data_IF_438989989581
#
_entry.id   IF_438989989581
#
_cell.length_a   1.000
_cell.length_b   1.000
_cell.length_c   1.000
_cell.angle_alpha   90.00
_cell.angle_beta   90.00
_cell.angle_gamma   90.00
#
_symmetry.space_group_name_H-M   'P 1'
#
loop_
_entity.id
_entity.type
_entity.pdbx_description
1 polymer ?
#
# COMPACT_ATOMS: atom_id res chain seq x y z
N UNK A 1 -34.78 -33.28 23.23
CA UNK A 1 -35.04 -32.11 22.91
C UNK A 1 -34.20 -31.18 22.24
N UNK A 2 -32.92 -31.01 22.54
CA UNK A 2 -31.84 -29.69 22.54
C UNK A 2 -31.46 -30.33 20.79
N UNK A 3 -31.52 -30.33 19.99
CA UNK A 3 -30.86 -30.13 18.21
C UNK A 3 -31.35 -29.22 18.06
N UNK A 4 -32.49 -28.64 17.89
CA UNK A 4 -33.10 -28.03 16.97
C UNK A 4 -32.77 -26.46 17.74
N UNK A 5 -32.50 -26.48 18.71
CA UNK A 5 -31.65 -24.75 19.59
C UNK A 5 -30.38 -24.63 18.71
N UNK A 6 -29.39 -25.28 18.17
CA UNK A 6 -28.51 -25.15 17.15
C UNK A 6 -28.45 -24.63 15.84
N UNK A 7 -29.71 -24.83 15.03
CA UNK A 7 -29.97 -25.14 13.91
C UNK A 7 -29.87 -23.86 12.99
N UNK A 8 -30.65 -22.53 13.52
CA UNK A 8 -30.45 -21.06 13.45
C UNK A 8 -29.44 -20.23 13.71
N UNK A 9 -28.56 -20.26 14.84
CA UNK A 9 -27.16 -20.02 15.30
C UNK A 9 -26.23 -20.27 13.98
N UNK A 10 -26.12 -21.44 13.70
CA UNK A 10 -25.23 -22.50 12.72
C UNK A 10 -25.82 -21.81 11.71
N UNK A 11 -26.98 -21.50 11.22
CA UNK A 11 -27.26 -21.24 9.51
C UNK A 11 -26.91 -19.82 9.68
N UNK A 12 -27.46 -18.75 10.83
CA UNK A 12 -26.38 -17.39 10.35
C UNK A 12 -25.20 -17.26 10.08
N UNK A 13 -24.20 -17.98 11.00
CA UNK A 13 -23.49 -18.56 11.42
C UNK A 13 -22.46 -18.98 10.28
N UNK A 14 -23.37 -19.84 9.02
CA UNK A 14 -22.82 -19.96 7.81
C UNK A 14 -23.43 -19.20 6.87
N UNK A 15 -23.99 -18.66 6.85
CA UNK A 15 -24.84 -17.45 5.80
C UNK A 15 -23.73 -16.22 6.14
N UNK A 16 -23.53 -15.95 7.32
CA UNK A 16 -22.50 -14.67 7.67
C UNK A 16 -21.25 -15.32 6.95
N UNK A 17 -20.59 -16.21 7.69
CA UNK A 17 -19.26 -16.84 7.30
C UNK A 17 -19.32 -17.07 5.40
N UNK A 18 -20.03 -17.68 4.89
CA UNK A 18 -19.96 -18.25 3.46
C UNK A 18 -20.47 -16.87 2.62
N UNK A 19 -21.13 -16.05 3.07
CA UNK A 19 -22.05 -15.62 2.13
C UNK A 19 -21.32 -13.87 1.88
N UNK A 20 -20.71 -13.85 3.52
CA UNK A 20 -20.04 -12.08 3.35
C UNK A 20 -18.80 -12.50 3.69
N UNK A 21 -18.31 -13.12 4.12
CA UNK A 21 -16.57 -12.95 5.05
C UNK A 21 -15.53 -13.57 4.12
N UNK A 22 -16.31 -14.86 2.91
CA UNK A 22 -15.71 -15.98 1.96
C UNK A 22 -15.20 -14.29 0.72
N UNK A 23 -16.40 -14.06 0.48
CA UNK A 23 -16.30 -13.33 -0.88
C UNK A 23 -15.35 -11.95 -0.34
N UNK A 24 -15.71 -11.48 0.99
CA UNK A 24 -14.80 -10.46 0.90
C UNK A 24 -13.33 -11.01 1.05
N UNK A 25 -13.05 -11.75 1.73
CA UNK A 25 -11.78 -12.65 2.12
C UNK A 25 -10.84 -12.42 0.34
N UNK A 26 -12.11 -13.11 -0.38
CA UNK A 26 -11.52 -13.43 -1.56
C UNK A 26 -11.35 -12.05 -2.52
N UNK A 27 -11.68 -11.09 -2.67
CA UNK A 27 -11.90 -9.98 -3.42
C UNK A 27 -10.21 -9.18 -2.49
N UNK A 28 -10.24 -9.09 -1.39
CA UNK A 28 -9.13 -8.72 -0.91
C UNK A 28 -7.77 -9.85 -1.17
N UNK A 29 -7.87 -10.53 -1.39
CA UNK A 29 -6.66 -11.08 -1.85
C UNK A 29 -6.34 -10.79 -3.09
N UNK A 30 -7.26 -11.22 -3.85
CA UNK A 30 -7.05 -10.30 -5.49
C UNK A 30 -6.66 -8.94 -5.56
N UNK A 31 -7.45 -8.15 -5.17
CA UNK A 31 -7.12 -6.79 -4.66
C UNK A 31 -5.58 -6.35 -4.17
N UNK A 32 -5.26 -6.88 -3.83
CA UNK A 32 -3.75 -7.35 -2.65
C UNK A 32 -2.62 -7.76 -3.60
N UNK A 33 -2.76 -8.66 -4.30
CA UNK A 33 -2.05 -9.20 -5.49
C UNK A 33 -2.12 -8.20 -6.92
N UNK A 34 -3.31 -7.61 -7.28
CA UNK A 34 -3.34 -6.48 -8.10
C UNK A 34 -2.58 -5.56 -7.81
N UNK A 35 -2.40 -5.08 -6.53
CA UNK A 35 -2.10 -3.57 -5.95
C UNK A 35 -0.30 -3.72 -5.79
N UNK A 36 0.30 -4.71 -5.40
CA UNK A 36 1.68 -5.33 -5.38
C UNK A 36 2.12 -5.14 -6.95
N UNK A 37 1.32 -5.67 -7.73
CA UNK A 37 1.89 -5.91 -9.20
C UNK A 37 1.93 -4.06 -9.75
N UNK A 38 0.53 -3.49 -9.61
CA UNK A 38 0.85 -2.42 -10.22
C UNK A 38 1.89 -1.47 -9.44
N UNK A 39 1.76 -1.51 -7.92
CA UNK A 39 3.00 -0.70 -7.01
C UNK A 39 4.19 -1.03 -7.76
N UNK A 40 4.72 -2.28 -8.16
CA UNK A 40 6.08 -2.74 -8.51
C UNK A 40 5.83 -1.93 -10.18
N UNK A 41 5.30 -2.11 -11.11
CA UNK A 41 5.38 -1.04 -12.29
C UNK A 41 5.64 0.28 -12.16
N UNK A 42 4.74 0.41 -11.33
CA UNK A 42 4.81 2.18 -10.67
C UNK A 42 6.11 2.45 -10.35
N UNK A 43 6.64 1.78 -9.32
CA UNK A 43 8.18 1.58 -8.72
C UNK A 43 9.43 2.12 -10.02
N UNK A 44 8.69 0.67 -10.49
CA UNK A 44 9.74 1.06 -12.25
C UNK A 44 9.64 1.91 -13.07
N UNK A 45 8.62 2.78 -12.93
CA UNK A 45 8.34 3.87 -13.84
C UNK A 45 8.64 4.74 -13.66
N UNK A 46 8.60 5.15 -12.19
CA UNK A 46 9.17 6.73 -11.47
C UNK A 46 10.83 6.12 -11.64
N UNK A 47 11.47 4.48 -11.45
CA UNK A 47 13.24 4.70 -11.54
C UNK A 47 13.14 4.79 -13.01
N UNK A 48 12.72 4.60 -14.04
CA UNK A 48 13.13 5.02 -15.19
C UNK A 48 12.71 6.26 -15.58
N UNK A 49 11.65 7.57 -15.07
CA UNK A 49 11.65 8.72 -15.30
C UNK A 49 12.87 9.48 -14.78
N UNK A 50 13.33 8.97 -13.70
CA UNK A 50 14.65 9.56 -12.87
C UNK A 50 15.59 9.11 -13.72
N UNK A 51 16.02 7.92 -13.66
CA UNK A 51 17.17 7.26 -14.66
C UNK A 51 17.22 8.29 -16.20
N UNK A 52 16.19 8.74 -16.62
CA UNK A 52 16.06 9.37 -18.08
C UNK A 52 16.50 10.62 -17.71
N UNK A 53 15.88 11.58 -16.29
CA UNK A 53 16.22 13.06 -16.06
C UNK A 53 17.79 12.98 -16.10
N UNK A 54 18.47 11.91 -15.26
CA UNK A 54 19.58 11.50 -15.00
C UNK A 54 20.38 12.25 -16.20
N UNK A 55 20.08 11.22 -17.18
CA UNK A 55 20.47 11.04 -18.86
C UNK A 55 20.81 12.56 -19.18
N UNK A 56 19.53 12.91 -19.58
CA UNK A 56 19.33 14.56 -20.05
C UNK A 56 20.64 15.55 -19.31
N UNK A 57 20.02 15.27 -18.06
CA UNK A 57 21.10 16.39 -17.29
C UNK A 57 22.46 16.12 -17.19
N UNK A 58 22.93 15.13 -17.47
CA UNK A 58 24.40 14.73 -17.83
C UNK A 58 24.68 15.10 -19.45
N UNK A 59 24.23 14.73 -20.25
CA UNK A 59 24.04 15.30 -21.48
C UNK A 59 24.15 16.57 -21.62
N UNK A 60 23.49 17.28 -20.68
CA UNK A 60 23.41 18.47 -21.00
C UNK A 60 24.70 19.33 -20.36
N UNK A 61 24.75 18.84 -18.96
CA UNK A 61 26.29 19.32 -18.79
C UNK A 61 27.44 19.20 -19.33
N UNK A 62 27.67 17.95 -20.22
CA UNK A 62 28.20 17.70 -21.17
C UNK A 62 28.61 18.60 -22.17
N UNK A 63 27.26 18.93 -22.58
CA UNK A 63 26.92 20.13 -23.76
C UNK A 63 27.59 21.36 -23.10
N UNK A 64 27.40 21.92 -21.81
CA UNK A 64 27.73 22.91 -21.14
C UNK A 64 29.32 23.35 -21.45
N UNK A 65 29.81 22.13 -20.97
CA UNK A 65 31.45 22.24 -21.51
C UNK A 65 31.86 22.07 -22.44
N UNK A 66 31.63 21.27 -23.44
CA UNK A 66 32.07 21.50 -24.95
C UNK A 66 31.27 22.89 -25.07
N UNK A 67 30.87 23.43 -25.34
CA UNK A 67 30.08 24.84 -25.75
C UNK A 67 31.24 25.92 -25.07
N UNK A 68 31.27 25.38 -23.59
CA UNK A 68 32.72 26.67 -22.81
C UNK A 68 34.08 26.47 -23.82
N UNK A 69 34.21 25.45 -23.59
CA UNK A 69 35.62 24.86 -25.17
C UNK A 69 35.53 25.45 -26.29
N UNK A 70 34.80 25.55 -26.86
CA UNK A 70 34.56 26.36 -28.03
C UNK A 70 34.52 27.51 -27.90
N UNK A 71 34.40 28.33 -26.94
CA UNK A 71 35.17 29.38 -26.74
C UNK A 71 36.31 29.74 -27.09
N UNK A 72 37.35 29.48 -26.84
CA UNK A 72 38.41 29.31 -27.70
C UNK A 72 38.71 30.06 -29.53
N UNK A 73 37.51 29.54 -29.82
CA UNK A 73 37.09 29.40 -30.99
C UNK A 73 37.03 30.94 -31.52
N UNK A 74 35.84 31.45 -30.43
CA UNK A 74 34.96 32.92 -30.57
C UNK A 74 36.14 34.24 -30.01
N UNK A 75 36.60 33.87 -29.40
CA UNK A 75 37.79 34.99 -29.46
C UNK A 75 39.08 35.23 -30.63
N UNK A 76 38.48 35.83 -31.12
CA UNK A 76 39.09 35.97 -32.70
C UNK A 76 40.63 36.02 -32.62
N UNK A 77 41.85 36.56 -31.40
CA UNK A 77 42.80 36.62 -31.53
C UNK A 77 43.83 35.41 -31.05
N UNK A 78 42.66 34.31 -30.43
CA UNK A 78 43.34 33.14 -29.60
C UNK A 78 43.95 32.34 -30.57
N UNK A 79 43.63 32.17 -32.09
CA UNK A 79 43.79 31.30 -32.57
C UNK A 79 45.34 31.79 -33.19
N UNK A 80 45.00 32.50 -33.29
CA UNK A 80 46.30 33.62 -34.42
C UNK A 80 47.38 33.57 -32.80
N UNK A 81 47.37 34.17 -32.00
CA UNK A 81 47.96 34.06 -30.89
C UNK A 81 48.72 32.24 -30.72
N UNK A 82 47.82 31.86 -30.68
CA UNK A 82 48.46 29.93 -30.08
C UNK A 82 49.04 29.57 -31.52
N UNK A 83 48.82 30.10 -33.11
CA UNK A 83 49.81 29.69 -34.17
C UNK A 83 51.14 30.47 -34.16
N UNK A 84 51.31 31.71 -33.58
CA UNK A 84 52.65 32.72 -32.76
C UNK A 84 53.60 31.62 -32.66
N UNK A 85 54.49 31.28 -32.27
CA UNK A 85 55.64 31.01 -31.47
C UNK A 85 55.95 32.13 -30.87
N UNK A 86 57.01 31.83 -29.23
CA UNK A 86 57.09 32.92 -28.07
C UNK A 86 58.36 33.59 -29.51
N UNK A 87 58.17 34.89 -29.22
CA UNK A 87 58.61 36.03 -29.80
C UNK A 87 60.20 36.15 -29.18
N UNK A 88 60.66 36.08 -27.86
CA UNK A 88 61.27 36.72 -26.75
C UNK A 88 61.13 37.72 -26.19
N UNK A 89 60.33 38.19 -26.86
CA UNK A 89 60.04 39.68 -26.21
C UNK A 89 59.39 40.03 -25.16
N UNK A 90 59.88 40.52 -23.67
CA UNK A 90 59.62 39.69 -22.03
C UNK A 90 58.28 40.75 -22.28
N UNK A 91 57.76 42.29 -22.81
CA UNK A 91 56.85 42.59 -22.15
C UNK A 91 55.43 42.23 -23.23
N UNK A 92 55.44 41.66 -24.83
CA UNK A 92 54.86 40.91 -25.66
C UNK A 92 54.24 39.42 -24.82
N UNK A 93 55.37 38.90 -24.78
CA UNK A 93 55.04 37.67 -23.80
C UNK A 93 53.97 37.49 -22.80
N UNK A 94 54.30 38.42 -21.83
CA UNK A 94 53.54 38.77 -20.29
C UNK A 94 51.82 39.46 -20.88
N UNK A 95 51.89 40.33 -22.04
CA UNK A 95 50.56 40.57 -22.64
C UNK A 95 49.63 39.21 -22.74
N UNK A 96 50.75 38.16 -23.87
CA UNK A 96 49.83 37.20 -24.62
C UNK A 96 49.25 36.56 -23.46
N UNK A 97 50.21 36.36 -22.31
CA UNK A 97 50.15 35.24 -21.63
C UNK A 97 48.32 35.57 -20.55
N UNK A 98 48.59 37.14 -20.11
CA UNK A 98 47.45 37.37 -20.02
C UNK A 98 46.76 37.57 -20.40
N UNK A 99 46.29 37.64 -21.69
CA UNK A 99 45.20 37.21 -22.30
C UNK A 99 44.40 35.92 -22.23
N UNK A 100 45.54 34.61 -22.46
CA UNK A 100 45.27 33.50 -22.36
C UNK A 100 44.67 32.82 -21.33
N UNK A 101 45.03 33.60 -19.89
CA UNK A 101 44.57 33.34 -18.70
C UNK A 101 43.39 33.85 -18.35
N UNK A 102 42.88 35.43 -18.76
CA UNK A 102 41.92 36.20 -18.91
C UNK A 102 40.68 34.88 -19.81
N UNK A 103 41.22 34.22 -20.75
CA UNK A 103 40.05 33.36 -22.28
C UNK A 103 39.70 32.52 -21.04
N UNK A 104 41.15 31.81 -20.09
CA UNK A 104 40.72 30.23 -19.29
C UNK A 104 40.06 30.90 -18.20
N UNK A 105 39.79 32.12 -17.41
CA UNK A 105 38.91 32.84 -16.88
C UNK A 105 37.46 32.69 -17.07
N UNK A 106 37.16 32.56 -17.85
CA UNK A 106 36.17 33.15 -18.53
C UNK A 106 35.57 31.90 -18.83
N UNK A 107 35.93 30.95 -19.06
CA UNK A 107 35.74 29.57 -19.67
C UNK A 107 35.53 28.79 -18.39
N UNK A 108 36.56 28.92 -17.65
CA UNK A 108 36.57 28.12 -16.11
C UNK A 108 34.70 28.89 -15.24
N UNK A 109 34.78 29.94 -15.57
CA UNK A 109 33.56 31.03 -14.61
C UNK A 109 32.39 29.85 -15.14
N UNK A 110 31.98 29.78 -16.98
CA UNK A 110 30.75 28.74 -17.63
C UNK A 110 30.61 27.68 -16.75
N UNK A 111 31.57 27.45 -16.31
CA UNK A 111 31.21 25.87 -15.62
C UNK A 111 32.07 25.73 -14.38
N UNK A 112 31.06 26.07 -13.33
CA UNK A 112 31.50 25.86 -11.99
C UNK A 112 31.77 24.47 -11.58
N UNK A 113 31.09 23.46 -12.36
CA UNK A 113 31.78 21.90 -12.01
C UNK A 113 33.21 21.86 -12.17
N UNK A 114 33.80 22.41 -12.84
CA UNK A 114 34.94 22.09 -13.23
C UNK A 114 36.20 22.22 -11.83
N UNK A 115 37.03 22.04 -11.55
CA UNK A 115 38.20 22.37 -10.95
C UNK A 115 39.34 23.23 -11.47
N UNK A 116 39.33 22.52 -13.00
CA UNK A 116 40.84 22.72 -13.19
C UNK A 116 40.50 23.38 -14.56
N UNK A 117 41.19 23.80 -15.46
CA UNK A 117 41.32 24.18 -16.77
C UNK A 117 42.94 24.10 -17.05
N UNK A 118 43.34 23.32 -18.24
CA UNK A 118 44.59 23.37 -18.69
C UNK A 118 44.69 23.61 -20.24
N UNK A 119 45.73 24.37 -20.91
CA UNK A 119 45.67 24.54 -21.79
C UNK A 119 47.09 24.11 -22.32
N UNK A 120 47.01 23.05 -23.06
CA UNK A 120 48.70 22.68 -23.90
C UNK A 120 49.15 23.20 -25.09
N UNK A 121 49.47 24.18 -25.65
CA UNK A 121 50.20 25.04 -26.42
C UNK A 121 51.20 24.56 -26.99
N UNK A 122 51.41 23.56 -27.94
CA UNK A 122 52.21 23.14 -28.79
C UNK A 122 53.52 23.99 -29.55
N UNK A 123 52.72 25.06 -30.75
CA UNK A 123 53.71 26.12 -31.06
C UNK A 123 54.84 27.06 -30.14
N UNK A 124 53.84 27.64 -29.13
CA UNK A 124 54.39 27.78 -27.50
C UNK A 124 55.08 27.17 -26.95
N UNK A 125 55.52 26.22 -26.84
CA UNK A 125 55.87 25.13 -26.09
C UNK A 125 55.79 25.31 -24.78
N UNK A 126 53.88 25.88 -23.96
CA UNK A 126 53.69 26.28 -23.00
C UNK A 126 52.49 25.68 -22.29
N UNK A 127 52.57 25.50 -21.22
CA UNK A 127 51.00 24.60 -20.07
C UNK A 127 50.72 25.61 -19.28
N UNK A 128 49.42 26.43 -20.27
CA UNK A 128 48.91 26.94 -19.02
C UNK A 128 47.70 26.41 -18.08
N UNK A 129 47.66 26.96 -16.62
CA UNK A 129 46.62 25.72 -15.84
C UNK A 129 46.05 27.02 -15.31
N UNK A 130 44.94 26.84 -15.39
CA UNK A 130 43.87 27.78 -14.23
C UNK A 130 43.27 26.84 -13.26
N UNK A 131 42.98 27.11 -11.90
CA UNK A 131 42.22 26.39 -11.04
C UNK A 131 40.64 27.40 -10.70
N UNK A 132 39.95 26.52 -10.31
CA UNK A 132 39.07 27.06 -9.85
C UNK A 132 38.76 27.90 -8.49
N UNK A 133 39.75 28.48 -7.55
CA UNK A 133 40.25 29.37 -7.40
C UNK A 133 41.32 30.54 -7.94
N UNK A 134 40.93 30.47 -9.06
CA UNK A 134 41.52 31.31 -9.81
C UNK A 134 43.25 31.27 -9.65
N UNK A 135 43.97 30.01 -8.98
CA UNK A 135 45.37 30.34 -9.11
C UNK A 135 45.76 30.40 -10.93
N UNK A 136 46.76 30.96 -10.89
CA UNK A 136 47.73 31.09 -12.57
C UNK A 136 49.04 30.06 -12.42
N UNK A 137 48.83 29.04 -13.10
CA UNK A 137 50.55 28.22 -13.68
C UNK A 137 50.65 28.30 -14.95
N UNK A 138 51.99 28.69 -15.33
CA UNK A 138 52.60 28.17 -16.31
C UNK A 138 54.12 27.75 -16.99
N UNK A 139 54.19 26.72 -17.45
CA UNK A 139 55.39 26.18 -17.59
C UNK A 139 56.02 25.71 -18.68
N UNK A 140 56.77 25.72 -19.27
CA UNK A 140 57.69 25.14 -20.30
C UNK A 140 57.93 24.36 -20.31
N UNK A 141 57.82 23.63 -21.41
CA UNK A 141 57.99 22.12 -21.50
C UNK A 141 58.12 21.42 -23.13
N UNK A 142 59.36 20.90 -23.54
CA UNK A 142 59.13 20.04 -24.76
C UNK A 142 57.78 19.57 -25.51
N UNK A 143 56.81 20.21 -25.92
CA UNK A 143 55.16 19.49 -25.85
C UNK A 143 55.38 18.99 -27.20
N UNK A 144 55.18 17.98 -28.05
CA UNK A 144 55.21 17.64 -29.15
C UNK A 144 53.19 17.12 -29.24
N UNK A 145 52.67 17.67 -30.24
CA UNK A 145 51.52 16.86 -30.74
C UNK A 145 51.15 15.41 -30.43
N UNK A 146 50.47 14.70 -29.99
CA UNK A 146 50.58 13.58 -29.42
C UNK A 146 50.45 13.03 -31.13
N UNK A 147 51.19 11.70 -31.14
CA UNK A 147 51.47 11.32 -32.78
C UNK A 147 50.42 10.20 -33.27
N UNK A 148 49.29 9.71 -31.79
CA UNK A 148 48.25 8.64 -32.02
C UNK A 148 46.80 10.19 -32.44
N UNK A 149 46.56 9.81 -33.59
CA UNK A 149 45.36 10.21 -34.16
C UNK A 149 44.29 10.59 -33.21
N UNK A 150 44.15 11.53 -33.00
CA UNK A 150 43.14 12.02 -32.07
C UNK A 150 41.75 11.85 -32.24
N UNK A 151 40.56 10.92 -32.19
CA UNK A 151 39.69 10.39 -32.88
C UNK A 151 38.53 11.60 -33.03
N UNK A 152 39.17 13.14 -32.93
CA UNK A 152 38.38 14.02 -32.91
C UNK A 152 38.61 14.78 -34.46
N UNK A 153 37.31 15.18 -35.13
CA UNK A 153 37.16 16.54 -35.97
C UNK A 153 37.11 17.57 -35.13
N UNK A 154 37.49 18.93 -36.05
CA UNK A 154 37.43 19.95 -35.27
C UNK A 154 36.54 20.35 -34.61
N UNK A 155 35.80 21.01 -33.75
CA UNK A 155 35.14 21.20 -32.62
C UNK A 155 34.47 19.65 -32.06
N UNK A 156 35.22 18.97 -32.19
CA UNK A 156 34.52 17.48 -31.37
C UNK A 156 35.68 17.52 -30.26
N UNK A 157 34.90 16.45 -29.27
CA UNK A 157 35.60 16.66 -28.01
C UNK A 157 35.55 15.54 -27.21
N UNK A 158 37.13 14.64 -26.75
CA UNK A 158 36.63 13.16 -25.84
C UNK A 158 36.44 13.51 -24.35
N UNK A 159 35.96 12.75 -23.86
CA UNK A 159 36.36 12.68 -22.52
C UNK A 159 37.18 11.10 -22.10
N UNK A 160 38.14 11.24 -20.95
CA UNK A 160 39.00 10.30 -20.43
C UNK A 160 38.50 10.34 -18.56
N UNK A 161 38.85 8.89 -18.20
CA UNK A 161 38.69 9.16 -16.94
C UNK A 161 40.11 9.31 -15.97
N UNK A 162 40.17 10.32 -15.11
CA UNK A 162 41.65 10.46 -14.22
C UNK A 162 41.29 9.38 -13.20
N UNK A 163 41.87 8.43 -12.55
CA UNK A 163 41.63 7.95 -11.57
C UNK A 163 40.53 6.78 -11.44
N UNK A 164 40.08 7.00 -10.42
CA UNK A 164 39.18 5.68 -10.35
C UNK A 164 37.60 5.94 -10.67
N UNK A 165 36.89 5.32 -11.06
CA UNK A 165 35.76 4.98 -11.58
C UNK A 165 34.98 4.94 -10.59
N UNK A 166 34.80 6.18 -9.48
CA UNK A 166 33.94 6.05 -8.22
C UNK A 166 34.05 7.71 -7.87
N UNK A 167 33.33 8.14 -7.27
CA UNK A 167 33.35 9.04 -6.75
C UNK A 167 34.52 10.11 -6.48
N UNK A 168 35.99 9.74 -6.11
CA UNK A 168 36.81 10.26 -6.22
C UNK A 168 37.41 10.67 -7.80
N UNK A 169 37.31 10.41 -8.70
CA UNK A 169 37.40 10.44 -9.61
C UNK A 169 37.19 11.82 -10.47
N UNK A 170 37.86 11.64 -11.58
CA UNK A 170 37.82 13.14 -12.18
C UNK A 170 37.64 12.99 -13.79
N UNK A 171 36.50 13.80 -14.46
CA UNK A 171 36.61 13.39 -16.17
C UNK A 171 37.51 14.48 -16.86
N UNK A 172 38.17 14.08 -17.37
CA UNK A 172 39.17 15.07 -18.20
C UNK A 172 38.91 15.34 -19.33
N UNK A 173 38.00 16.69 -19.84
CA UNK A 173 36.91 17.05 -21.42
C UNK A 173 38.22 17.52 -21.79
N UNK A 174 38.66 16.74 -22.75
CA UNK A 174 39.29 16.93 -23.87
C UNK A 174 39.14 17.82 -25.37
N UNK A 175 39.91 18.99 -25.24
CA UNK A 175 39.47 19.10 -26.89
C UNK A 175 40.42 19.68 -27.39
N UNK A 176 40.98 19.23 -28.92
CA UNK A 176 42.27 20.01 -29.34
C UNK A 176 41.80 20.68 -30.61
N UNK A 177 42.59 22.29 -30.41
CA UNK A 177 42.25 23.92 -31.09
C UNK A 177 42.58 23.12 -32.06
N UNK A 178 42.44 23.44 -33.32
CA UNK A 178 43.11 23.61 -35.08
C UNK A 178 43.12 24.96 -35.58
N UNK A 179 44.05 25.23 -36.42
CA UNK A 179 44.04 26.03 -37.18
C UNK A 179 43.08 26.48 -38.21
N UNK A 180 41.81 26.50 -37.92
CA UNK A 180 40.62 25.96 -38.99
C UNK A 180 40.52 27.89 -39.42
N UNK A 181 40.64 27.89 -40.80
CA UNK A 181 40.67 27.07 -41.85
C UNK A 181 41.60 27.02 -42.58
N UNK A 182 42.70 26.96 -42.00
CA UNK A 182 43.97 27.39 -42.58
C UNK A 182 44.80 26.11 -42.74
N UNK A 183 44.79 25.25 -41.52
CA UNK A 183 45.31 23.31 -41.62
C UNK A 183 44.85 22.74 -40.57
N UNK A 184 44.71 21.42 -40.95
CA UNK A 184 44.25 20.38 -39.98
C UNK A 184 45.22 20.53 -38.94
N UNK A 185 46.31 21.02 -38.42
CA UNK A 185 47.74 20.94 -37.65
C UNK A 185 46.31 21.25 -36.02
N UNK A 186 47.42 20.65 -35.14
CA UNK A 186 46.58 20.69 -33.32
C UNK A 186 47.62 22.06 -33.34
N UNK A 187 46.71 22.99 -32.70
CA UNK A 187 47.86 24.74 -32.12
C UNK A 187 48.04 23.95 -30.94
N UNK A 188 46.85 23.95 -29.57
CA UNK A 188 47.11 23.24 -28.52
C UNK A 188 45.75 22.28 -28.48
N UNK A 189 46.01 21.65 -26.98
CA UNK A 189 44.93 20.80 -26.25
C UNK A 189 44.32 21.50 -25.21
N UNK A 190 42.87 21.50 -25.25
CA UNK A 190 42.09 21.84 -23.73
C UNK A 190 41.72 20.86 -23.10
N UNK A 191 42.12 20.64 -22.27
CA UNK A 191 41.48 19.87 -20.83
C UNK A 191 40.86 20.30 -20.06
N UNK A 192 39.53 20.14 -19.14
CA UNK A 192 38.96 20.32 -18.43
C UNK A 192 38.92 19.70 -17.60
N UNK A 193 39.05 19.86 -16.15
CA UNK A 193 38.89 19.23 -15.06
C UNK A 193 37.76 19.09 -14.27
N UNK A 194 37.12 17.87 -14.41
CA UNK A 194 35.58 17.58 -13.37
C UNK A 194 35.54 16.71 -13.03
N UNK A 195 35.70 17.14 -11.03
CA UNK A 195 35.64 15.85 -10.86
C UNK A 195 33.82 15.06 -10.31
N UNK A 196 33.95 14.11 -10.43
CA UNK A 196 32.92 13.22 -10.74
C UNK A 196 31.83 13.79 -9.28
N UNK A 197 32.12 13.71 -8.52
CA UNK A 197 32.05 14.50 -7.20
C UNK A 197 31.08 15.67 -7.43
N UNK A 198 31.27 16.50 -8.22
CA UNK A 198 30.40 17.68 -8.64
C UNK A 198 29.36 17.68 -9.51
N UNK A 199 29.35 16.13 -10.34
CA UNK A 199 28.36 15.44 -10.82
C UNK A 199 27.02 15.23 -9.92
N UNK A 200 26.27 16.06 -9.40
CA UNK A 200 25.48 15.40 -8.63
C UNK A 200 24.01 14.84 -9.14
N UNK A 201 24.22 14.65 -10.38
CA UNK A 201 23.26 14.27 -11.09
C UNK A 201 23.46 12.68 -10.82
N UNK A 202 24.86 12.59 -10.89
CA UNK A 202 25.33 11.05 -10.90
C UNK A 202 25.52 10.42 -9.63
N UNK A 203 25.85 11.29 -8.10
CA UNK A 203 26.20 10.94 -7.03
C UNK A 203 25.10 11.28 -5.89
N UNK A 204 23.99 11.44 -6.51
CA UNK A 204 22.81 11.90 -5.44
C UNK A 204 21.59 11.00 -5.79
N UNK A 205 21.66 10.01 -6.33
CA UNK A 205 20.56 8.93 -6.94
C UNK A 205 20.56 7.69 -6.48
N UNK A 206 22.02 7.80 -5.53
CA UNK A 206 21.89 5.98 -4.80
C UNK A 206 21.49 5.59 -3.44
N UNK A 207 20.26 6.50 -3.05
CA UNK A 207 19.86 5.99 -1.83
C UNK A 207 19.33 4.40 -1.43
N UNK A 208 18.81 4.05 -2.44
CA UNK A 208 18.74 2.81 -2.01
C UNK A 208 19.64 1.58 -1.95
N UNK A 209 19.66 1.05 -0.92
CA UNK A 209 20.68 -0.24 -0.48
C UNK A 209 20.50 -1.18 -1.68
N UNK A 210 21.86 -1.43 -2.67
CA UNK A 210 22.17 -2.46 -3.48
C UNK A 210 21.88 -2.02 -5.04
N UNK A 211 21.38 -0.49 -5.05
CA UNK A 211 21.25 0.28 -6.58
C UNK A 211 22.56 0.56 -6.73
N UNK A 212 22.55 -0.16 -8.13
CA UNK A 212 23.89 0.55 -8.71
C UNK A 212 24.08 1.41 -10.26
N UNK A 213 24.77 2.34 -9.65
CA UNK A 213 24.21 3.22 -11.30
C UNK A 213 25.71 3.21 -11.86
N UNK A 214 25.71 2.76 -13.07
CA UNK A 214 27.29 2.72 -13.62
C UNK A 214 27.36 4.10 -14.83
N UNK A 215 28.34 4.65 -15.50
CA UNK A 215 28.60 5.36 -16.62
C UNK A 215 29.48 4.49 -16.92
N UNK A 216 29.20 4.12 -18.80
CA UNK A 216 30.17 3.49 -19.63
C UNK A 216 30.50 4.08 -20.32
N UNK A 217 31.73 4.13 -20.81
CA UNK A 217 32.38 4.74 -22.66
C UNK A 217 31.74 4.15 -23.89
N UNK A 218 31.89 4.80 -24.86
CA UNK A 218 31.27 3.62 -26.28
C UNK A 218 32.22 2.22 -26.47
N UNK A 219 33.24 1.90 -25.62
CA UNK A 219 33.88 1.00 -25.58
C UNK A 219 33.57 0.19 -24.27
N UNK A 220 32.99 0.16 -23.52
CA UNK A 220 32.63 -0.46 -21.98
C UNK A 220 32.93 -0.07 -20.98
N UNK A 221 34.43 0.82 -21.01
CA UNK A 221 34.98 1.05 -19.89
C UNK A 221 34.03 1.59 -18.92
N UNK A 222 34.38 1.34 -17.35
CA UNK A 222 33.88 2.60 -16.53
C UNK A 222 34.26 3.41 -16.37
N UNK A 223 32.92 4.66 -16.62
CA UNK A 223 33.85 6.38 -16.64
C UNK A 223 33.53 6.58 -15.24
N UNK A 224 32.39 5.97 -14.40
CA UNK A 224 31.91 5.82 -13.36
C UNK A 224 31.00 4.91 -12.42
N UNK A 225 31.03 4.50 -11.78
CA UNK A 225 30.62 3.01 -10.62
C UNK A 225 30.07 3.39 -9.32
N UNK A 226 28.58 3.49 -8.71
CA UNK A 226 28.53 3.75 -7.33
C UNK A 226 28.71 2.54 -6.70
N UNK A 227 29.32 2.05 -6.92
CA UNK A 227 29.45 -0.09 -6.50
C UNK A 227 31.09 -0.47 -7.36
N UNK A 228 32.03 0.13 -7.08
CA UNK A 228 33.19 -0.85 -7.58
C UNK A 228 33.00 -2.31 -7.55
N UNK A 229 32.25 -2.76 -7.08
CA UNK A 229 32.57 -4.67 -7.27
C UNK A 229 31.22 -4.81 -8.28
N UNK A 230 30.69 -3.57 -9.14
CA UNK A 230 29.70 -4.12 -10.43
C UNK A 230 30.53 -4.94 -11.27
N UNK A 231 30.35 -5.95 -11.84
CA UNK A 231 30.16 -6.55 -12.82
C UNK A 231 30.62 -5.60 -14.13
N UNK A 232 30.76 -4.58 -15.24
CA UNK A 232 30.67 -4.23 -15.59
C UNK A 232 31.00 -4.28 -17.34
N UNK A 233 31.43 -5.62 -17.34
CA UNK A 233 31.73 -6.35 -18.18
C UNK A 233 30.78 -7.08 -18.78
N UNK A 234 30.19 -7.77 -17.77
CA UNK A 234 28.64 -8.69 -18.05
C UNK A 234 27.48 -7.72 -18.56
N UNK A 235 27.42 -6.19 -17.78
CA UNK A 235 26.44 -5.27 -18.19
C UNK A 235 26.94 -5.15 -20.02
N UNK A 236 28.17 -4.54 -19.88
CA UNK A 236 28.33 -3.95 -21.17
C UNK A 236 28.08 -4.98 -22.85
N UNK A 237 28.29 -6.78 -22.11
CA UNK A 237 28.01 -7.46 -23.00
C UNK A 237 27.04 -7.79 -23.81
N UNK A 238 25.65 -7.07 -23.00
CA UNK A 238 24.26 -7.05 -23.12
C UNK A 238 24.04 -6.38 -23.60
N UNK A 239 24.48 -4.89 -23.60
CA UNK A 239 24.49 -3.73 -24.09
C UNK A 239 24.36 -3.61 -25.02
N UNK A 240 25.35 -4.34 -26.05
CA UNK A 240 26.35 -4.78 -27.34
C UNK A 240 24.99 -5.23 -27.98
N UNK A 241 24.02 -5.60 -27.38
CA UNK A 241 23.02 -6.94 -28.43
C UNK A 241 21.84 -5.74 -28.31
N UNK A 242 21.76 -4.64 -27.97
CA UNK A 242 19.89 -3.83 -27.80
C UNK A 242 20.57 -2.85 -29.17
N UNK A 243 19.17 -2.48 -29.80
CA UNK A 243 19.00 -1.50 -30.70
C UNK A 243 18.59 -0.45 -29.92
N UNK A 244 19.83 0.62 -30.13
CA UNK A 244 19.29 1.99 -29.43
C UNK A 244 18.41 2.93 -29.83
N UNK A 245 17.31 3.45 -29.36
CA UNK A 245 16.61 4.35 -29.83
C UNK A 245 17.04 5.70 -28.89
N UNK A 246 17.00 7.26 -29.31
CA UNK A 246 17.35 7.79 -28.85
C UNK A 246 16.47 8.54 -28.01
N UNK A 247 16.88 9.04 -26.79
CA UNK A 247 16.21 9.81 -25.88
C UNK A 247 15.47 7.87 -25.15
N UNK A 248 15.41 6.85 -25.39
CA UNK A 248 14.82 6.27 -24.70
C UNK A 248 15.04 5.26 -24.06
N UNK A 249 14.75 4.97 -22.73
CA UNK A 249 15.28 4.36 -21.65
C UNK A 249 14.89 2.84 -22.20
N UNK A 250 15.95 1.63 -22.21
CA UNK A 250 15.86 0.39 -22.14
C UNK A 250 15.93 -0.29 -20.97
N UNK A 251 14.72 -0.95 -20.81
CA UNK A 251 14.55 -1.98 -19.37
C UNK A 251 14.99 -3.19 -19.78
N UNK A 252 15.74 -4.14 -18.88
CA UNK A 252 15.88 -5.23 -19.08
C UNK A 252 16.09 -6.11 -17.81
N UNK A 253 15.88 -7.58 -17.62
CA UNK A 253 16.18 -8.04 -16.43
C UNK A 253 17.57 -9.29 -16.57
N UNK A 254 18.27 -8.38 -15.46
CA UNK A 254 19.71 -9.16 -14.98
C UNK A 254 19.70 -10.09 -14.09
N UNK A 255 20.39 -11.73 -14.80
CA UNK A 255 19.71 -12.47 -13.48
C UNK A 255 18.43 -12.80 -13.73
N UNK A 256 17.85 -13.34 -12.59
CA UNK A 256 16.56 -14.01 -12.74
C UNK A 256 15.66 -12.75 -11.63
N UNK A 257 16.17 -11.76 -11.65
CA UNK A 257 14.76 -11.09 -10.78
C UNK A 257 15.36 -9.87 -11.24
N UNK A 258 16.40 -8.88 -11.09
CA UNK A 258 17.01 -7.76 -11.33
C UNK A 258 16.91 -6.78 -12.44
N UNK A 259 15.58 -5.90 -12.51
CA UNK A 259 15.27 -4.93 -13.86
C UNK A 259 16.54 -4.07 -13.90
N UNK A 260 16.86 -3.95 -14.84
CA UNK A 260 17.94 -2.91 -15.33
C UNK A 260 17.96 -1.73 -16.55
N UNK A 261 17.50 -0.78 -15.90
CA UNK A 261 17.57 0.98 -17.31
C UNK A 261 18.75 0.63 -17.32
N UNK A 262 19.04 1.20 -18.78
CA UNK A 262 20.11 1.75 -19.59
C UNK A 262 19.15 2.89 -20.53
N UNK A 263 20.32 3.82 -20.82
CA UNK A 263 20.11 4.60 -21.90
C UNK A 263 21.21 5.29 -22.72
N UNK A 264 21.25 5.27 -23.66
CA UNK A 264 22.46 5.76 -24.73
C UNK A 264 22.32 7.78 -24.26
N UNK A 265 23.19 8.14 -24.10
CA UNK A 265 23.76 9.16 -23.97
C UNK A 265 24.58 9.62 -24.97
N UNK A 266 23.72 10.39 -26.51
CA UNK A 266 25.16 10.54 -27.74
C UNK A 266 24.82 11.97 -27.99
N UNK A 267 26.26 12.55 -27.70
CA UNK A 267 26.65 14.22 -27.99
C UNK A 267 27.16 14.05 -29.42
N UNK A 268 27.81 15.11 -29.62
CA UNK A 268 29.00 15.38 -31.05
C UNK A 268 30.02 14.93 -30.14
N UNK A 269 30.50 13.85 -30.77
CA UNK A 269 31.75 13.49 -30.12
C UNK A 269 32.11 12.15 -29.11
N UNK A 270 30.83 11.96 -28.11
CA UNK A 270 31.31 10.56 -27.79
C UNK A 270 29.74 10.11 -27.91
N UNK A 271 29.34 8.84 -26.85
CA UNK A 271 28.18 8.22 -27.00
C UNK A 271 28.78 7.38 -25.76
N UNK A 272 27.73 7.79 -24.38
CA UNK A 272 27.69 7.02 -23.17
C UNK A 272 26.70 6.30 -22.98
N UNK A 273 26.70 4.94 -21.83
CA UNK A 273 25.74 4.45 -22.03
C UNK A 273 25.49 4.66 -19.93
N UNK A 274 24.80 5.38 -19.88
CA UNK A 274 23.71 5.31 -18.38
C UNK A 274 23.06 4.04 -17.93
N UNK A 275 23.69 3.07 -17.04
CA UNK A 275 23.07 2.05 -17.15
C UNK A 275 22.61 2.01 -15.16
N UNK A 276 21.66 1.72 -14.62
CA UNK A 276 20.94 1.90 -13.54
C UNK A 276 20.27 0.00 -12.91
N UNK A 277 21.23 -0.21 -11.89
CA UNK A 277 20.41 -2.21 -11.52
C UNK A 277 19.44 -1.47 -10.33
N UNK A 278 18.38 -1.90 -10.83
CA UNK A 278 17.45 -1.71 -9.73
C UNK A 278 17.25 -2.86 -8.96
N UNK A 279 17.59 -3.22 -7.35
CA UNK A 279 17.44 -4.63 -6.95
C UNK A 279 15.87 -4.96 -6.58
N UNK A 280 15.16 -5.81 -7.19
CA UNK A 280 14.08 -6.16 -6.72
C UNK A 280 13.48 -5.63 -5.42
N UNK A 281 14.55 -6.29 -4.35
CA UNK A 281 14.22 -5.52 -3.27
C UNK A 281 13.81 -3.95 -2.53
N UNK A 282 14.42 -3.38 -3.54
CA UNK A 282 14.39 -1.73 -3.51
C UNK A 282 13.30 -1.49 -3.95
N UNK A 283 12.52 -2.00 -5.05
CA UNK A 283 11.45 -2.22 -6.05
C UNK A 283 9.72 -2.33 -4.74
N UNK A 284 10.48 -3.54 -4.04
CA UNK A 284 9.48 -4.26 -3.31
C UNK A 284 8.99 -3.51 -1.40
N UNK A 285 10.06 -2.82 -1.16
CA UNK A 285 10.33 -1.90 -0.11
C UNK A 285 9.02 -0.65 0.11
N UNK A 286 8.96 -0.27 -0.91
CA UNK A 286 7.81 1.01 -1.22
C UNK A 286 7.12 0.48 -1.09
N UNK A 287 6.50 -1.02 -1.52
CA UNK A 287 4.97 -2.23 -1.51
C UNK A 287 4.72 -2.18 -0.75
N UNK A 288 5.90 -3.16 0.43
CA UNK A 288 6.05 -3.75 1.65
C UNK A 288 4.99 -2.71 2.66
N UNK A 289 5.07 -1.63 2.93
CA UNK A 289 4.82 -0.69 3.70
C UNK A 289 3.24 0.08 3.53
N UNK A 290 2.47 -0.34 2.52
CA UNK A 290 2.05 -0.55 1.79
C UNK A 290 0.68 -1.53 1.97
N UNK A 291 1.49 -2.96 1.68
CA UNK A 291 0.61 -3.79 1.92
C UNK A 291 0.36 -4.59 3.15
N UNK A 292 1.34 -3.87 4.21
CA UNK A 292 1.31 -4.08 5.42
C UNK A 292 0.20 -3.14 5.93
N UNK A 293 -0.28 -1.66 5.46
CA UNK A 293 -1.02 -0.94 6.10
C UNK A 293 -2.34 -1.72 5.30
N UNK A 294 -2.36 -2.11 4.72
CA UNK A 294 -3.88 -3.01 3.72
C UNK A 294 -4.12 -3.97 4.65
N UNK A 295 -3.30 -4.82 4.99
CA UNK A 295 -3.27 -6.15 5.46
C UNK A 295 -3.92 -5.97 7.28
N UNK A 296 -3.24 -4.77 7.59
CA UNK A 296 -3.95 -4.06 9.06
C UNK A 296 -5.12 -3.82 9.04
N UNK A 297 -5.72 -3.08 7.92
CA UNK A 297 -7.13 -2.31 7.79
C UNK A 297 -8.01 -3.67 7.52
N UNK A 298 -7.69 -4.68 6.89
CA UNK A 298 -8.95 -5.99 6.54
C UNK A 298 -8.85 -6.35 7.75
N UNK A 299 -7.59 -6.89 8.37
CA UNK A 299 -7.48 -7.79 10.12
C UNK A 299 -8.72 -7.15 10.62
N UNK A 300 -8.28 -5.40 10.62
CA UNK A 300 -9.32 -4.42 11.52
C UNK A 300 -10.89 -4.50 10.83
N UNK A 301 -11.02 -4.54 9.77
CA UNK A 301 -12.35 -4.39 9.05
C UNK A 301 -13.08 -5.95 9.80
N UNK A 302 -12.28 -7.30 9.40
CA UNK A 302 -12.86 -8.49 9.83
C UNK A 302 -13.49 -8.34 11.64
N UNK A 303 -12.09 -7.95 12.29
CA UNK A 303 -12.31 -8.08 13.64
C UNK A 303 -13.95 -6.87 14.29
N UNK A 304 -13.89 -6.09 13.28
CA UNK A 304 -15.04 -5.16 13.74
C UNK A 304 -16.26 -6.12 13.19
N UNK A 305 -16.75 -6.84 11.90
CA UNK A 305 -17.44 -7.61 11.32
C UNK A 305 -17.89 -8.33 12.67
N UNK A 306 -16.63 -9.29 13.02
CA UNK A 306 -16.93 -10.57 14.29
C UNK A 306 -17.85 -10.13 15.64
N UNK A 307 -17.52 -8.32 15.73
CA UNK A 307 -17.96 -8.03 16.51
C UNK A 307 -19.24 -7.76 17.12
N UNK A 308 -19.56 -6.82 15.19
CA UNK A 308 -21.49 -6.99 14.90
C UNK A 308 -21.88 -8.48 15.37
N UNK A 309 -21.27 -9.22 14.87
CA UNK A 309 -22.11 -10.55 14.56
C UNK A 309 -22.53 -11.31 15.91
N UNK A 310 -21.62 -10.72 17.09
CA UNK A 310 -21.64 -11.52 18.28
C UNK A 310 -22.29 -10.56 19.26
N UNK A 311 -22.60 -9.11 18.91
CA UNK A 311 -23.58 -7.92 18.87
C UNK A 311 -25.00 -8.53 18.58
N UNK A 312 -25.02 -9.04 17.31
CA UNK A 312 -26.63 -9.29 16.30
C UNK A 312 -26.86 -10.11 17.44
N UNK A 313 -25.97 -11.58 17.09
CA UNK A 313 -26.28 -12.62 18.05
C UNK A 313 -27.11 -12.56 19.75
N UNK A 314 -26.08 -12.04 20.06
CA UNK A 314 -27.02 -11.42 21.48
C UNK A 314 -27.94 -10.52 21.76
N UNK A 315 -28.24 -9.54 21.16
CA UNK A 315 -28.98 -8.62 20.92
C UNK A 315 -30.24 -9.18 20.38
N UNK A 316 -30.43 -9.74 19.27
CA UNK A 316 -31.82 -10.45 18.61
C UNK A 316 -31.77 -12.01 18.91
N UNK A 317 -30.75 -12.89 18.51
CA UNK A 317 -31.13 -14.04 18.78
C UNK A 317 -31.32 -14.62 19.84
N UNK A 318 -30.73 -14.06 21.23
CA UNK A 318 -30.88 -14.52 22.27
C UNK A 318 -32.19 -14.25 23.16
N UNK A 319 -32.71 -13.23 22.56
CA UNK A 319 -33.98 -13.13 23.33
C UNK A 319 -35.63 -13.92 22.80
N UNK A 320 -34.76 -13.42 20.71
CA UNK A 320 -36.18 -14.76 20.53
C UNK A 320 -35.95 -16.37 21.03
N UNK A 321 -34.83 -16.62 20.89
CA UNK A 321 -34.55 -17.88 21.29
C UNK A 321 -35.22 -18.22 22.66
N UNK A 322 -35.03 -17.02 23.33
CA UNK A 322 -35.96 -17.51 25.26
C UNK A 322 -37.33 -17.08 24.90
N UNK A 323 -37.80 -16.60 24.19
CA UNK A 323 -39.18 -16.26 23.97
C UNK A 323 -39.70 -17.51 23.47
N UNK A 324 -39.08 -18.38 22.43
CA UNK A 324 -39.89 -19.79 21.91
C UNK A 324 -39.30 -20.82 22.88
N UNK A 325 -38.49 -20.26 23.58
CA UNK A 325 -38.69 -21.45 25.27
C UNK A 325 -40.09 -21.27 25.81
N UNK A 326 -40.08 -20.22 26.44
CA UNK A 326 -41.21 -19.87 26.75
C UNK A 326 -42.52 -20.09 26.07
N UNK A 327 -42.74 -20.27 24.58
CA UNK A 327 -43.88 -20.67 23.92
C UNK A 327 -44.50 -22.11 24.03
N UNK A 328 -42.76 -22.41 24.47
CA UNK A 328 -42.58 -24.40 24.54
C UNK A 328 -43.41 -24.97 25.48
N UNK A 329 -42.87 -24.02 26.77
CA UNK A 329 -43.25 -24.10 28.24
C UNK A 329 -44.59 -24.07 28.50
N UNK A 330 -45.30 -23.12 27.67
CA UNK A 330 -46.91 -22.38 28.35
C UNK A 330 -47.60 -24.24 27.06
N UNK A 331 -47.19 -23.92 25.91
CA UNK A 331 -47.86 -25.13 25.00
C UNK A 331 -47.83 -26.62 25.51
N UNK A 332 -46.95 -26.80 26.48
CA UNK A 332 -46.69 -28.09 27.46
C UNK A 332 -47.81 -27.85 28.81
N UNK A 333 -48.71 -27.15 28.56
CA UNK A 333 -49.86 -26.52 29.94
C UNK A 333 -49.06 -26.18 31.24
N UNK A 334 -47.58 -25.54 31.08
CA UNK A 334 -47.61 -24.92 32.27
C UNK A 334 -47.92 -23.73 32.19
N UNK A 335 -48.72 -22.82 32.57
CA UNK A 335 -49.56 -21.85 32.15
C UNK A 335 -49.18 -20.72 33.54
N UNK A 336 -48.74 -21.61 34.42
CA UNK A 336 -47.71 -20.74 35.30
C UNK A 336 -46.34 -20.23 35.48
N UNK A 337 -45.99 -20.39 34.42
CA UNK A 337 -44.45 -20.33 33.79
C UNK A 337 -44.49 -18.72 34.00
N UNK A 338 -43.23 -17.83 34.73
CA UNK A 338 -43.09 -16.59 34.88
C UNK A 338 -42.39 -15.72 33.86
N UNK A 339 -43.30 -14.80 33.13
CA UNK A 339 -42.88 -13.81 32.28
C UNK A 339 -41.76 -13.17 32.67
N UNK A 340 -41.78 -12.58 33.83
CA UNK A 340 -40.96 -11.52 34.68
C UNK A 340 -39.59 -12.05 34.10
N UNK A 341 -38.81 -13.34 34.01
CA UNK A 341 -37.52 -13.88 33.36
C UNK A 341 -37.21 -13.19 32.25
N UNK A 342 -37.90 -12.59 31.10
CA UNK A 342 -37.95 -12.66 29.79
C UNK A 342 -38.45 -10.57 29.98
N UNK A 343 -38.53 -9.94 30.96
CA UNK A 343 -38.74 -8.35 31.12
C UNK A 343 -37.77 -7.70 30.70
N UNK A 344 -36.60 -8.36 31.52
CA UNK A 344 -35.86 -7.77 32.51
C UNK A 344 -34.08 -7.27 31.70
N UNK A 345 -34.37 -7.21 30.00
CA UNK A 345 -33.38 -6.85 28.82
C UNK A 345 -34.00 -5.70 27.77
N UNK A 346 -32.82 -4.52 28.12
CA UNK A 346 -32.67 -3.68 27.10
C UNK A 346 -32.62 -3.87 25.91
N UNK A 347 -33.96 -4.27 24.98
CA UNK A 347 -34.07 -4.50 23.58
C UNK A 347 -34.34 -3.92 22.79
N UNK A 348 -34.35 -4.20 21.49
CA UNK A 348 -35.10 -2.65 20.69
C UNK A 348 -36.15 -2.66 20.52
N UNK A 349 -36.85 -1.81 20.02
CA UNK A 349 -38.47 -1.24 19.97
C UNK A 349 -39.39 -2.42 19.48
N UNK A 350 -38.63 -3.04 18.57
CA UNK A 350 -39.60 -4.03 17.81
C UNK A 350 -39.78 -5.93 18.54
N UNK A 351 -38.78 -5.72 19.46
CA UNK A 351 -38.42 -7.08 19.88
C UNK A 351 -39.30 -6.59 21.57
N UNK A 352 -39.40 -5.92 21.86
CA UNK A 352 -39.67 -5.27 23.20
C UNK A 352 -41.68 -5.04 23.21
N UNK A 353 -41.76 -4.69 21.83
CA UNK A 353 -43.19 -4.89 20.88
C UNK A 353 -43.93 -6.51 20.65
N UNK A 354 -42.79 -7.73 20.52
CA UNK A 354 -43.04 -8.44 20.52
C UNK A 354 -43.38 -9.08 21.74
N UNK A 355 -42.35 -8.67 22.65
CA UNK A 355 -42.65 -9.31 23.74
C UNK A 355 -43.87 -9.17 24.40
N UNK A 356 -44.38 -7.97 24.33
CA UNK A 356 -45.24 -7.38 25.11
C UNK A 356 -46.56 -8.00 24.45
N UNK A 357 -46.62 -8.10 23.09
CA UNK A 357 -47.69 -9.21 22.19
C UNK A 357 -47.84 -10.40 23.15
N UNK A 358 -46.96 -10.97 22.67
CA UNK A 358 -46.84 -12.38 23.39
C UNK A 358 -47.75 -12.44 25.19
N UNK A 359 -47.10 -11.33 25.89
CA UNK A 359 -47.71 -11.34 26.96
C UNK A 359 -48.96 -11.30 27.33
N UNK A 360 -49.67 -10.32 26.60
CA UNK A 360 -50.92 -10.14 26.64
C UNK A 360 -51.59 -11.04 26.19
N UNK A 361 -51.16 -11.86 24.98
CA UNK A 361 -52.07 -13.17 24.37
C UNK A 361 -51.95 -14.37 25.45
N UNK A 362 -50.92 -14.36 26.50
CA UNK A 362 -50.77 -15.15 26.99
C UNK A 362 -51.39 -15.13 28.40
N UNK A 363 -51.96 -13.38 28.94
CA UNK A 363 -52.47 -13.40 29.84
C UNK A 363 -54.27 -13.78 29.32
N UNK A 364 -54.86 -13.26 27.78
CA UNK A 364 -55.87 -13.14 27.67
C UNK A 364 -55.94 -15.12 27.41
N UNK A 365 -55.15 -16.02 26.91
CA UNK A 365 -55.35 -17.64 27.37
C UNK A 365 -55.76 -17.74 28.29
N UNK A 366 -54.79 -17.28 29.08
CA UNK A 366 -55.19 -18.01 31.13
C UNK A 366 -56.19 -17.77 31.28
N UNK A 367 -56.44 -16.37 31.28
CA UNK A 367 -57.84 -15.63 31.78
C UNK A 367 -59.30 -17.03 31.12
N UNK A 368 -58.94 -17.01 29.76
CA UNK A 368 -59.70 -17.70 29.20
C UNK A 368 -60.13 -19.30 29.60
N UNK A 369 -58.80 -19.82 30.03
CA UNK A 369 -58.96 -21.08 30.24
C UNK A 369 -59.57 -21.24 32.39
N UNK A 370 -59.18 -19.96 32.48
CA UNK A 370 -59.47 -20.18 34.27
C UNK A 370 -61.22 -20.04 34.12
N UNK A 371 -61.49 -18.72 33.26
CA UNK A 371 -62.95 -18.78 32.89
C UNK A 371 -64.17 -19.81 32.58
N UNK A 372 -63.05 -20.54 31.51
CA UNK A 372 -63.89 -21.87 31.11
C UNK A 372 -64.05 -22.99 32.38
N UNK A 373 -62.64 -23.49 32.94
CA UNK A 373 -62.64 -24.28 34.12
C UNK A 373 -64.35 -23.19 35.35
N UNK A 374 -64.20 -21.68 35.91
CA UNK A 374 -64.80 -21.53 36.76
C UNK A 374 -66.67 -22.13 35.88
N UNK A 375 -66.78 -21.72 34.31
CA UNK A 375 -68.04 -22.10 33.69
C UNK A 375 -68.28 -23.59 33.86
N UNK A 376 -67.29 -24.95 33.95
CA UNK A 376 -67.34 -26.02 33.55
C UNK A 376 -67.67 -26.29 35.50
N UNK A 377 -67.39 -26.15 36.32
CA UNK A 377 -67.20 -26.56 37.71
C UNK A 377 -69.29 -25.57 37.89
N UNK A 378 -69.10 -24.65 37.68
CA UNK A 378 -70.76 -23.75 37.73
C UNK A 378 -71.92 -24.62 36.81
N UNK A 379 -71.11 -25.26 35.97
CA UNK A 379 -72.52 -25.93 35.07
C UNK A 379 -72.49 -27.52 36.17
N UNK A 380 -71.62 -27.60 36.24
CA UNK A 380 -71.37 -29.28 37.19
C UNK A 380 -72.00 -29.18 38.60
N UNK A 381 -71.91 -28.11 39.29
CA UNK A 381 -72.66 -27.53 40.10
C UNK A 381 -73.95 -27.70 40.15
N UNK A 382 -74.53 -27.14 39.41
CA UNK A 382 -75.69 -26.76 38.55
C UNK A 382 -76.67 -28.38 38.43
N UNK A 383 -75.86 -29.08 37.39
CA UNK A 383 -76.05 -30.77 37.49
C UNK A 383 -76.44 -31.24 38.39
N UNK A 384 -75.37 -31.05 39.67
CA UNK A 384 -75.62 -32.19 40.71
C UNK A 384 -76.90 -31.61 41.55
N UNK A 385 -77.12 -30.21 41.67
CA UNK A 385 -77.79 -29.81 42.30
C UNK A 385 -79.55 -30.11 41.69
N UNK A 386 -79.46 -29.65 40.49
CA UNK A 386 -80.48 -30.76 39.68
C UNK A 386 -80.77 -32.41 39.92
N UNK A 387 -79.88 -33.10 40.06
CA UNK A 387 -80.36 -33.97 40.38
C UNK A 387 -80.29 -34.47 41.44
N UNK A 388 -79.71 -33.54 42.53
CA UNK A 388 -80.50 -33.52 43.74
C UNK A 388 -81.84 -33.10 44.02
N UNK A 389 -82.43 -32.04 43.35
CA UNK A 389 -84.05 -31.65 43.46
C UNK A 389 -84.55 -32.96 42.63
N UNK A 390 -84.24 -34.01 41.99
CA UNK A 390 -84.93 -35.24 42.05
C UNK A 390 -85.58 -36.03 42.59
N UNK A 391 -84.42 -36.01 43.58
CA UNK A 391 -84.87 -36.87 44.62
C UNK A 391 -86.35 -35.72 45.30
N UNK A 392 -87.55 -35.83 44.96
CA UNK A 392 -88.68 -35.30 45.35
C UNK A 392 -88.44 -35.44 47.07
N UNK A 393 -88.30 -34.18 47.63
CA UNK A 393 -88.12 -33.94 48.97
C UNK A 393 -89.43 -34.25 49.87
N UNK A 394 -90.57 -33.93 48.94
CA UNK A 394 -92.25 -34.10 48.97
C UNK A 394 -92.53 -35.50 48.62
N UNK A 395 -92.00 -36.49 48.14
CA UNK A 395 -92.55 -37.86 48.00
C UNK A 395 -91.37 -39.02 49.32
N UNK A 396 -90.52 -38.38 49.24
CA UNK A 396 -89.49 -38.66 50.67
C UNK A 396 -90.67 -38.55 52.32
N UNK A 397 -90.95 -37.11 52.10
CA UNK A 397 -91.54 -36.89 53.55
C UNK A 397 -93.09 -37.03 53.52
N UNK A 398 -93.43 -37.46 52.56
CA UNK A 398 -94.89 -38.00 52.37
C UNK A 398 -94.85 -39.82 52.51
N UNK A 399 -93.61 -40.11 52.51
CA UNK A 399 -93.47 -41.63 52.71
C UNK A 399 -92.97 -41.88 54.50
N UNK A 400 -92.32 -40.79 54.41
CA UNK A 400 -92.14 -40.63 55.96
C UNK A 400 -93.17 -40.71 57.15
N UNK A 401 -94.17 -39.70 56.66
CA UNK A 401 -95.45 -38.99 56.97
C UNK A 401 -96.48 -40.63 57.17
N UNK A 402 -96.60 -41.48 56.15
CA UNK A 402 -97.15 -42.57 55.95
C UNK A 402 -96.57 -43.51 56.86
N UNK A 403 -94.95 -43.60 57.12
CA UNK A 403 -94.91 -44.66 58.29
C UNK A 403 -94.66 -44.18 59.67
N UNK A 404 -94.56 -42.71 59.82
CA UNK A 404 -95.30 -42.50 61.03
C UNK A 404 -96.48 -42.56 61.20
N UNK A 405 -98.09 -42.57 60.79
CA UNK A 405 -99.10 -42.59 60.68
C UNK A 405 -99.13 -44.05 61.46
N UNK A 406 -98.65 -45.09 60.38
CA UNK A 406 -98.90 -46.66 60.86
C UNK A 406 -98.27 -46.44 61.85
N UNK A 407 -96.82 -46.20 62.45
CA UNK A 407 -96.08 -46.33 63.61
C UNK A 407 -97.56 -46.03 64.75
N UNK A 408 -97.84 -45.29 64.47
CA UNK A 408 -98.71 -44.52 65.36
C UNK A 408 -99.94 -45.13 65.78
N UNK A 409 -100.85 -45.75 64.74
CA UNK A 409 -101.54 -46.79 64.88
C UNK A 409 -101.57 -48.28 65.25
N UNK A 410 -100.45 -48.39 65.12
CA UNK A 410 -99.35 -49.75 65.53
C UNK A 410 -98.72 -49.84 67.34
N UNK A 411 -99.41 -48.45 67.41
CA UNK A 411 -98.76 -48.21 69.19
C UNK A 411 -97.73 -48.45 69.55
N UNK A 412 -96.90 -47.81 68.50
CA UNK A 412 -95.25 -47.49 68.78
C UNK A 412 -94.69 -46.23 68.59
N UNK A 413 -94.73 -45.76 69.65
CA UNK A 413 -94.56 -44.10 69.93
C UNK A 413 -93.07 -43.68 69.70
N UNK A 414 -92.44 -45.18 70.30
CA UNK A 414 -90.89 -44.73 70.08
C UNK A 414 -90.34 -44.68 68.56
N UNK A 415 -90.64 -45.34 67.48
CA UNK A 415 -91.08 -45.61 66.13
C UNK A 415 -91.50 -44.12 65.64
N UNK A 416 -92.22 -43.82 65.82
CA UNK A 416 -92.78 -42.49 66.04
C UNK A 416 -92.01 -41.37 65.64
N UNK A 417 -91.08 -41.09 66.91
CA UNK A 417 -90.53 -40.25 67.34
C UNK A 417 -88.87 -40.32 66.45
N UNK A 418 -88.70 -41.33 65.99
CA UNK A 418 -87.87 -41.75 65.49
C UNK A 418 -88.23 -41.19 63.57
N UNK A 419 -88.95 -41.56 63.03
CA UNK A 419 -89.61 -41.25 62.23
C UNK A 419 -89.79 -39.74 61.87
N UNK A 420 -90.50 -39.08 62.80
CA UNK A 420 -90.41 -37.78 63.08
C UNK A 420 -89.23 -36.66 62.98
N UNK A 421 -88.10 -37.38 63.63
CA UNK A 421 -87.21 -36.46 63.83
C UNK A 421 -85.87 -36.51 62.67
N UNK A 422 -86.22 -38.01 61.90
CA UNK A 422 -85.51 -38.09 60.31
C UNK A 422 -86.24 -36.89 59.68
N UNK A 423 -87.75 -36.90 59.61
CA UNK A 423 -88.47 -35.97 58.94
C UNK A 423 -88.22 -35.04 58.85
N UNK A 424 -87.75 -34.07 60.35
CA UNK A 424 -87.10 -32.87 61.02
C UNK A 424 -85.79 -32.54 60.30
N UNK A 425 -85.16 -33.57 60.30
CA UNK A 425 -83.67 -34.09 59.41
C UNK A 425 -83.98 -32.93 57.90
N UNK A 426 -84.63 -33.83 57.10
CA UNK A 426 -84.90 -33.63 55.64
C UNK A 426 -85.45 -32.64 55.32
N UNK A 427 -86.03 -31.52 56.31
CA UNK A 427 -86.38 -30.31 55.68
C UNK A 427 -85.20 -29.35 55.74
#
# INVERSE_FOLDING_TARGET
MSIQRYGLRRRLLRFTVCGILLPISALFLVYGQYIGYSMKQSALQQAAAAHHNTAITLGTQMRTFSNAMRGFYTYSDMISLLTQGRTGLYSKEQTNDEAIFNTLSLILSSVPEARSIKLTSFNRGMIYTMTSSYQRFSSAGELSPPNVGFPCKPYSYYVTLLGNADASGKLLVCMPLYNIPSSSDILALVQLEVPISSLTSLTGQTDAPGEVLCLLDQDGKPLYSSDGSADTAALWKKLRGISWEKYKVQTFVQGSTDPVLAEKIEEKGFSWYLVQVCPASSLERSSYAFVRTTIALFVGCVLLMLLLLVFQLNTILTPLSRLSEYADIVSSGNLSADPAAYRDYDHPDEIRTLIHSIDRMMHTITDSVIRQYELDIANKTMELNMLQAQITPHFLFNTLQCFATTALEGHNPELYGCIASLGQMLR
#
